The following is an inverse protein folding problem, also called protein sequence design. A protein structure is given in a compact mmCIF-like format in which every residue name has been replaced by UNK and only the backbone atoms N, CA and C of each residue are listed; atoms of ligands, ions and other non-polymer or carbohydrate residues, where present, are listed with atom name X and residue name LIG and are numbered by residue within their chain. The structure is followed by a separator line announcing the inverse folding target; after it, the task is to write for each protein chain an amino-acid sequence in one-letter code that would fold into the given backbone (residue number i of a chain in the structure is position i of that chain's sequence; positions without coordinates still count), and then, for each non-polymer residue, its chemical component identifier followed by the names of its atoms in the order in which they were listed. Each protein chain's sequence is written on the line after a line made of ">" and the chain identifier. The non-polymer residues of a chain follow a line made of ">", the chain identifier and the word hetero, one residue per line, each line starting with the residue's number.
data_IF_826573419886
#
_entry.id   IF_826573419886
#
_cell.length_a   1.000
_cell.length_b   1.000
_cell.length_c   1.000
_cell.angle_alpha   90.00
_cell.angle_beta   90.00
_cell.angle_gamma   90.00
#
_symmetry.space_group_name_H-M   'P 1'
#
loop_
_entity.id
_entity.type
_entity.pdbx_description
1 polymer ?
#
# COMPACT_ATOMS: atom_id res chain seq x y z
N UNK A 1 2.04 14.18 -38.54
CA UNK A 1 2.76 13.93 -37.29
C UNK A 1 2.23 13.42 -36.30
N UNK A 2 2.64 12.08 -36.00
CA UNK A 2 2.16 10.53 -35.34
C UNK A 2 3.05 11.21 -33.97
N UNK A 3 2.24 10.97 -32.86
CA UNK A 3 2.51 10.99 -31.41
C UNK A 3 2.32 9.43 -31.31
N UNK A 4 3.65 8.82 -30.97
CA UNK A 4 4.13 7.59 -31.15
C UNK A 4 3.85 7.74 -29.45
N UNK A 5 2.91 7.79 -28.93
CA UNK A 5 2.85 7.38 -27.18
C UNK A 5 3.99 6.01 -27.05
N UNK A 6 4.66 6.30 -26.04
CA UNK A 6 5.77 5.76 -25.62
C UNK A 6 5.63 4.96 -24.76
N UNK A 7 4.73 3.72 -25.01
CA UNK A 7 4.49 2.37 -23.97
C UNK A 7 5.82 2.24 -23.44
N UNK A 8 6.75 2.83 -22.92
CA UNK A 8 7.45 2.14 -21.64
C UNK A 8 7.14 1.20 -20.48
N UNK A 9 6.78 0.34 -20.86
CA UNK A 9 6.68 -0.65 -19.83
C UNK A 9 8.44 -0.88 -19.21
N UNK A 10 7.81 -0.19 -18.15
CA UNK A 10 8.75 -0.63 -17.09
C UNK A 10 9.07 -2.39 -16.86
N UNK A 11 9.81 -2.61 -16.69
CA UNK A 11 9.73 -4.26 -16.49
C UNK A 11 9.32 -4.64 -15.40
N UNK A 12 8.68 -5.39 -15.04
CA UNK A 12 8.17 -5.54 -13.40
C UNK A 12 9.16 -5.97 -12.73
N UNK A 13 9.54 -5.24 -11.72
CA UNK A 13 10.62 -5.85 -10.82
C UNK A 13 9.93 -6.64 -9.70
N UNK A 14 10.82 -7.15 -9.15
CA UNK A 14 10.60 -8.18 -7.62
C UNK A 14 10.84 -7.40 -6.52
N UNK A 15 9.70 -6.67 -5.80
CA UNK A 15 10.24 -5.79 -4.67
C UNK A 15 10.48 -6.26 -3.29
N UNK A 16 11.08 -5.70 -2.81
CA UNK A 16 11.92 -6.52 -0.96
C UNK A 16 10.52 -6.59 -0.86
N UNK A 17 10.94 -7.43 0.30
CA UNK A 17 9.43 -8.17 0.61
C UNK A 17 9.71 -8.31 2.51
N UNK A 18 8.96 -7.64 3.54
CA UNK A 18 9.48 -7.63 4.68
C UNK A 18 8.13 -8.49 5.63
N UNK A 19 8.63 -9.39 6.23
CA UNK A 19 7.33 -9.96 7.17
C UNK A 19 7.87 -9.43 8.96
N UNK A 20 7.08 -9.16 9.63
CA UNK A 20 7.11 -8.58 11.15
C UNK A 20 6.00 -9.45 11.67
N UNK A 21 6.57 -10.18 12.80
CA UNK A 21 6.21 -10.86 13.86
C UNK A 21 5.03 -10.13 14.69
N UNK A 22 3.76 -10.88 15.30
CA UNK A 22 3.35 -10.09 15.75
C UNK A 22 3.52 -9.75 17.23
N UNK A 23 3.38 -8.53 17.68
CA UNK A 23 3.64 -8.02 19.10
C UNK A 23 2.59 -8.43 20.00
N UNK A 24 2.46 -8.17 21.74
CA UNK A 24 1.50 -7.59 22.51
C UNK A 24 0.31 -6.91 21.80
N UNK A 25 0.71 -5.89 21.45
CA UNK A 25 -0.29 -4.70 20.93
C UNK A 25 -0.55 -4.46 19.47
N UNK A 26 0.40 -5.01 18.73
CA UNK A 26 0.49 -5.05 17.20
C UNK A 26 0.47 -6.45 16.73
N UNK A 27 -0.80 -6.94 16.40
CA UNK A 27 -0.84 -8.17 15.50
C UNK A 27 -0.08 -8.66 14.12
N UNK A 28 0.24 -7.45 13.51
CA UNK A 28 0.87 -7.77 12.75
C UNK A 28 0.16 -8.33 11.27
N UNK A 29 0.04 -8.17 9.70
CA UNK A 29 -0.28 -8.50 8.95
C UNK A 29 0.48 -10.45 8.35
N UNK A 30 -0.31 -11.05 8.17
CA UNK A 30 0.40 -12.05 7.72
C UNK A 30 1.06 -12.11 6.49
N UNK A 31 -0.07 -10.69 6.01
CA UNK A 31 1.32 -10.56 4.47
C UNK A 31 2.48 -9.67 4.75
N UNK A 32 3.12 -9.88 3.63
CA UNK A 32 4.68 -9.11 3.83
C UNK A 32 4.39 -7.98 3.37
N UNK A 33 4.88 -6.53 4.24
CA UNK A 33 5.02 -5.53 3.27
C UNK A 33 5.77 -5.45 1.31
N UNK A 34 5.53 -4.40 0.85
CA UNK A 34 5.97 -4.90 -0.46
C UNK A 34 7.16 -3.11 -0.33
N UNK A 35 8.05 -3.52 -1.09
CA UNK A 35 8.69 -1.90 -0.99
C UNK A 35 9.00 -2.27 -2.48
N UNK A 36 8.43 -1.24 -3.62
CA UNK A 36 9.29 -1.01 -4.74
C UNK A 36 10.17 0.21 -4.80
N UNK A 37 11.18 0.05 -5.71
CA UNK A 37 12.05 0.73 -5.85
C UNK A 37 12.46 0.88 -7.03
N UNK A 38 12.24 2.67 -6.97
CA UNK A 38 12.80 3.71 -8.78
C UNK A 38 11.30 2.75 -9.63
N UNK A 39 10.62 3.04 -9.30
CA UNK A 39 9.63 2.24 -10.33
C UNK A 39 8.89 3.41 -11.08
N UNK A 40 9.39 4.93 -11.19
CA UNK A 40 8.87 5.92 -11.83
C UNK A 40 10.50 6.51 -11.63
N UNK A 41 9.84 7.19 -13.23
CA UNK A 41 10.95 8.19 -13.53
C UNK A 41 11.25 9.22 -12.40
N UNK A 42 12.00 9.93 -12.45
CA UNK A 42 12.78 11.06 -11.31
C UNK A 42 12.76 12.21 -11.83
N UNK A 43 12.59 12.38 -13.20
CA UNK A 43 12.44 13.76 -13.55
C UNK A 43 11.56 14.26 -13.48
N UNK A 44 9.92 14.02 -13.47
CA UNK A 44 9.19 14.13 -13.36
C UNK A 44 8.22 14.41 -11.96
N UNK A 45 9.19 13.34 -10.87
CA UNK A 45 8.13 12.51 -9.91
C UNK A 45 7.99 13.98 -8.40
N UNK A 46 6.53 14.03 -8.77
CA UNK A 46 5.99 15.16 -7.82
C UNK A 46 4.67 14.58 -7.17
N UNK A 47 4.38 14.84 -6.22
CA UNK A 47 2.71 14.56 -5.50
C UNK A 47 2.08 14.53 -6.21
N UNK A 48 1.52 15.02 -7.47
CA UNK A 48 0.66 14.93 -8.25
C UNK A 48 0.74 14.17 -9.04
N UNK A 49 1.95 13.78 -9.92
CA UNK A 49 2.49 12.71 -10.77
C UNK A 49 2.02 11.30 -10.04
N UNK A 50 2.85 11.48 -8.55
CA UNK A 50 2.64 9.90 -7.85
C UNK A 50 1.31 9.69 -7.86
N UNK A 51 0.13 10.68 -7.35
CA UNK A 51 -1.52 10.11 -7.28
C UNK A 51 -2.15 9.81 -8.30
N UNK A 52 -1.39 10.80 -9.77
CA UNK A 52 -1.80 10.46 -10.93
C UNK A 52 -1.66 8.66 -11.73
N UNK A 53 -0.07 8.36 -11.22
CA UNK A 53 -0.03 7.53 -11.43
C UNK A 53 -0.55 6.01 -10.91
N UNK A 54 -1.01 6.24 -9.19
CA UNK A 54 -1.66 4.98 -8.80
C UNK A 54 -3.12 5.11 -8.48
N UNK A 55 -3.95 6.20 -8.74
CA UNK A 55 -5.40 6.37 -9.14
C UNK A 55 -5.61 5.66 -10.53
N UNK A 56 -4.22 5.61 -11.31
CA UNK A 56 -5.25 5.03 -12.50
C UNK A 56 -4.99 3.47 -12.05
N UNK A 57 -4.27 3.08 -11.49
CA UNK A 57 -4.39 1.42 -10.64
C UNK A 57 -5.35 1.37 -9.65
N UNK A 58 -6.52 2.38 -9.62
CA UNK A 58 -7.94 2.23 -8.70
C UNK A 58 -7.12 2.05 -7.40
N UNK A 59 -6.02 3.02 -7.06
CA UNK A 59 -5.29 3.11 -5.92
C UNK A 59 -5.52 4.43 -4.91
N UNK A 60 -6.47 4.67 -4.41
CA UNK A 60 -7.44 6.40 -4.64
C UNK A 60 -6.83 6.92 -3.27
N UNK A 61 -6.32 8.34 -3.50
CA UNK A 61 -5.76 9.30 -2.03
C UNK A 61 -6.94 8.83 -1.66
N UNK A 62 -6.93 9.10 -0.13
CA UNK A 62 -7.71 9.10 1.12
C UNK A 62 -8.18 10.47 1.76
N UNK A 63 -6.66 10.79 1.62
CA UNK A 63 -6.42 12.39 2.06
C UNK A 63 -5.35 12.95 1.65
N UNK A 64 -5.05 14.15 2.27
CA UNK A 64 -3.26 15.16 2.43
C UNK A 64 -3.02 15.09 3.66
N UNK A 65 -1.80 13.84 4.29
CA UNK A 65 -2.00 13.75 5.88
C UNK A 65 -0.92 13.96 6.02
N UNK A 66 -0.42 14.36 6.64
CA UNK A 66 1.20 15.01 7.67
C UNK A 66 1.16 13.37 8.41
N UNK A 67 2.88 13.37 8.45
CA UNK A 67 3.53 12.39 9.20
C UNK A 67 2.96 11.88 10.27
N UNK A 68 2.03 10.89 11.00
CA UNK A 68 1.25 10.28 11.96
C UNK A 68 2.81 9.60 12.65
N UNK A 69 3.35 10.23 13.57
CA UNK A 69 4.90 9.36 14.01
C UNK A 69 4.41 8.44 15.29
N UNK A 70 2.85 8.48 15.27
CA UNK A 70 2.73 7.26 16.59
C UNK A 70 2.47 6.22 15.83
N UNK A 71 2.79 4.94 16.49
CA UNK A 71 2.58 3.98 16.05
C UNK A 71 1.15 3.75 15.70
N UNK A 72 0.65 3.30 14.29
CA UNK A 72 -0.50 2.95 14.21
C UNK A 72 -0.93 1.26 13.37
N UNK A 73 -2.03 0.84 13.20
CA UNK A 73 -2.36 0.39 11.66
C UNK A 73 -3.86 0.32 11.44
N UNK A 74 -4.01 -0.30 10.17
CA UNK A 74 -5.25 -0.33 9.69
C UNK A 74 -5.99 -1.42 10.08
N UNK A 75 -7.16 -1.65 10.62
CA UNK A 75 -7.96 -3.16 10.76
C UNK A 75 -8.69 -3.31 9.75
N UNK A 76 -8.87 -2.01 8.87
CA UNK A 76 -10.01 -2.07 7.46
C UNK A 76 -10.07 -1.87 6.02
N UNK A 77 -9.01 -1.87 6.24
CA UNK A 77 -8.08 -1.27 4.51
C UNK A 77 -6.37 -1.46 4.44
N UNK A 78 -5.94 -1.80 3.37
CA UNK A 78 -4.22 -1.82 2.90
C UNK A 78 -4.20 -0.33 2.71
N UNK A 79 -2.64 0.13 2.93
CA UNK A 79 -2.59 1.37 2.68
C UNK A 79 -0.77 1.17 1.88
N UNK A 80 -0.76 2.16 0.62
CA UNK A 80 0.30 2.64 0.02
C UNK A 80 0.43 3.74 0.12
N UNK A 81 1.59 3.73 0.94
CA UNK A 81 3.04 4.96 1.07
C UNK A 81 3.59 5.15 -0.44
N UNK A 82 3.60 6.45 -1.47
CA UNK A 82 4.53 7.09 -2.09
C UNK A 82 5.18 7.64 -1.66
N UNK A 83 6.65 7.53 -2.05
CA UNK A 83 7.69 8.06 -1.46
C UNK A 83 8.09 8.89 -2.89
N UNK A 84 8.22 10.22 -2.78
CA UNK A 84 9.04 11.20 -3.69
C UNK A 84 9.67 12.26 -3.54
N UNK A 85 10.71 12.50 -2.34
CA UNK A 85 11.46 13.10 -1.81
C UNK A 85 11.75 12.74 -0.45
N UNK A 86 13.17 12.36 -0.13
CA UNK A 86 13.96 12.59 0.94
C UNK A 86 14.67 13.30 1.93
N UNK A 87 14.99 14.46 1.20
CA UNK A 87 16.33 14.97 1.84
C UNK A 87 16.47 16.28 3.05
N UNK A 88 14.58 16.50 3.15
CA UNK A 88 14.36 17.43 4.15
C UNK A 88 13.36 16.86 4.85
N UNK A 89 12.30 16.93 3.88
CA UNK A 89 10.81 16.54 4.42
C UNK A 89 10.57 15.25 3.94
N UNK A 90 10.15 13.88 4.45
CA UNK A 90 9.92 12.96 3.70
C UNK A 90 8.35 13.65 2.99
N UNK A 91 8.07 13.75 1.63
CA UNK A 91 7.04 14.13 0.68
C UNK A 91 6.56 12.70 0.06
N UNK A 92 5.17 11.78 1.06
CA UNK A 92 4.25 10.75 0.63
C UNK A 92 2.93 11.39 0.46
N UNK A 93 2.40 10.00 -0.64
CA UNK A 93 1.07 10.24 -0.45
C UNK A 93 0.28 8.65 0.19
N UNK A 94 -0.53 8.99 1.34
CA UNK A 94 -1.60 7.49 1.73
C UNK A 94 -2.70 7.56 0.76
N UNK A 95 -2.76 6.07 0.32
CA UNK A 95 -3.54 5.75 -0.58
C UNK A 95 -4.38 4.23 -0.67
N UNK A 96 -5.57 3.88 -0.46
CA UNK A 96 -6.06 3.14 -0.69
C UNK A 96 -6.52 2.15 -1.57
N UNK A 97 -6.88 1.13 -1.59
CA UNK A 97 -7.61 0.51 -2.94
C UNK A 97 -9.73 0.93 -3.04
N UNK A 98 -9.48 1.56 -4.13
CA UNK A 98 -10.91 1.84 -4.46
C UNK A 98 -11.96 1.01 -4.09
N UNK A 99 -12.16 -0.10 -3.56
CA UNK A 99 -13.46 -0.89 -3.20
C UNK A 99 -13.15 -0.42 -1.53
N UNK A 100 -12.03 -0.44 -0.84
CA UNK A 100 -11.95 -0.20 0.51
C UNK A 100 -12.76 0.22 1.38
N UNK A 101 -13.56 0.14 2.81
CA UNK A 101 -13.85 0.72 3.78
C UNK A 101 -12.70 1.39 3.99
N UNK A 102 -13.13 2.93 4.01
CA UNK A 102 -12.26 4.12 4.44
C UNK A 102 -12.08 4.20 5.99
N UNK A 103 -10.93 4.29 6.56
CA UNK A 103 -10.27 4.76 7.94
C UNK A 103 -10.91 3.89 9.22
N UNK A 104 -9.80 3.13 9.56
CA UNK A 104 -10.05 2.70 11.20
C UNK A 104 -8.62 2.67 11.84
N UNK A 105 -8.14 3.71 11.83
CA UNK A 105 -6.41 4.33 12.24
C UNK A 105 -6.71 4.08 13.92
N UNK A 106 -6.05 2.72 14.54
CA UNK A 106 -5.22 2.36 16.00
C UNK A 106 -4.55 2.53 16.29
N UNK A 107 -4.23 3.53 17.20
CA UNK A 107 -2.89 3.96 17.40
C UNK A 107 -2.25 3.21 18.55
N UNK A 108 -2.91 1.81 18.76
CA UNK A 108 -1.84 0.50 19.60
C UNK A 108 -2.25 0.97 21.56
N UNK A 109 -3.17 1.46 20.75
CA UNK A 109 -3.57 1.86 23.10
C UNK A 109 -4.77 1.16 23.64
N UNK A 110 -5.16 0.39 22.73
CA UNK A 110 -6.44 -1.06 22.75
C UNK A 110 -5.50 -1.88 23.65
N UNK A 111 -6.56 -2.89 24.53
CA UNK A 111 -6.73 -3.70 25.40
C UNK A 111 -5.79 -4.94 24.60
N UNK A 112 -4.96 -5.88 24.62
CA UNK A 112 -4.97 -7.13 23.95
C UNK A 112 -5.84 -7.94 23.30
N UNK A 113 -6.98 -7.66 24.14
CA UNK A 113 -8.60 -8.67 23.74
C UNK A 113 -8.91 -7.81 22.51
N UNK A 114 -9.04 -6.45 22.89
CA UNK A 114 -9.44 -5.54 21.43
C UNK A 114 -8.39 -5.44 20.48
N UNK A 115 -6.93 -5.43 20.77
CA UNK A 115 -6.28 -5.59 19.56
C UNK A 115 -6.34 -6.68 18.71
N UNK A 116 -6.93 -8.31 19.65
CA UNK A 116 -7.07 -9.23 19.04
C UNK A 116 -8.29 -9.23 18.14
N UNK A 117 -9.41 -8.84 18.26
CA UNK A 117 -10.59 -8.42 17.79
C UNK A 117 -10.41 -7.68 16.79
N UNK A 118 -9.68 -6.26 16.48
CA UNK A 118 -9.15 -5.58 15.23
C UNK A 118 -8.09 -6.29 14.82
N UNK A 119 -7.11 -7.52 15.15
CA UNK A 119 -6.82 -8.08 13.98
C UNK A 119 -7.43 -9.42 12.97
N UNK A 120 -8.42 -9.53 14.10
CA UNK A 120 -9.53 -10.36 13.01
C UNK A 120 -10.52 -9.93 12.13
N UNK A 121 -10.42 -8.80 12.69
CA UNK A 121 -11.34 -7.92 11.02
C UNK A 121 -9.76 -7.63 10.42
N UNK A 122 -9.01 -7.03 10.39
CA UNK A 122 -8.22 -7.26 9.90
C UNK A 122 -8.07 -7.88 8.81
N UNK A 123 -7.47 -9.44 9.15
CA UNK A 123 -7.44 -10.69 8.68
C UNK A 123 -8.30 -11.27 7.53
N UNK A 124 -9.71 -9.95 8.13
CA UNK A 124 -10.85 -10.94 6.63
C UNK A 124 -10.79 -9.36 5.45
N UNK A 125 -10.05 -8.61 5.71
CA UNK A 125 -9.94 -7.27 4.31
C UNK A 125 -9.56 -8.47 3.33
N UNK A 126 -10.20 -7.95 2.28
CA UNK A 126 -9.68 -8.58 0.86
C UNK A 126 -8.35 -8.09 0.65
N UNK A 127 -7.64 -8.99 0.00
CA UNK A 127 -6.02 -8.46 -0.51
C UNK A 127 -7.04 -7.71 -2.22
N UNK A 128 -6.37 -6.22 -2.47
CA UNK A 128 -6.71 -5.81 -3.75
C UNK A 128 -6.27 -6.80 -5.06
N UNK A 129 -7.23 -5.93 -5.74
CA UNK A 129 -7.06 -6.83 -7.27
C UNK A 129 -6.03 -6.47 -7.98
N UNK A 130 -5.80 -5.55 -7.59
CA UNK A 130 -5.13 -4.61 -8.74
C UNK A 130 -3.71 -4.19 -7.73
N UNK A 131 -2.52 -4.92 -7.84
CA UNK A 131 -1.23 -3.98 -7.81
C UNK A 131 -1.05 -2.17 -7.62
N UNK A 132 -0.23 -1.48 -7.30
CA UNK A 132 -0.25 -0.45 -7.20
C UNK A 132 0.34 0.11 -8.37
N UNK A 133 1.44 -0.65 -8.92
CA UNK A 133 2.32 -0.42 -9.66
C UNK A 133 1.84 -0.89 -10.60
N UNK A 134 2.31 -2.11 -10.87
CA UNK A 134 1.56 -3.30 -12.30
C UNK A 134 0.30 -3.79 -12.35
N UNK A 135 -0.87 -3.22 -11.97
CA UNK A 135 -1.97 -3.94 -12.03
C UNK A 135 -1.93 -5.31 -11.72
N UNK A 136 -2.91 -5.78 -13.19
CA UNK A 136 -2.94 -7.41 -13.34
C UNK A 136 -1.85 -8.26 -13.24
N UNK A 137 -1.19 -7.70 -13.36
CA UNK A 137 0.53 -8.58 -13.67
C UNK A 137 1.52 -8.26 -12.22
N UNK A 138 1.61 -7.46 -11.23
CA UNK A 138 1.97 -7.31 -10.40
C UNK A 138 1.75 -8.04 -9.16
N UNK A 139 3.44 -7.78 -8.37
CA UNK A 139 3.34 -8.94 -7.11
C UNK A 139 2.35 -9.08 -5.86
N UNK A 140 2.00 -8.05 -6.07
CA UNK A 140 0.36 -8.13 -5.27
C UNK A 140 -0.90 -9.37 -5.62
N UNK A 141 -1.18 -9.19 -7.11
CA UNK A 141 -1.78 -10.09 -7.55
C UNK A 141 -1.32 -11.44 -7.33
N UNK A 142 0.26 -11.99 -7.21
CA UNK A 142 0.42 -13.00 -6.93
C UNK A 142 0.27 -13.43 -5.64
N UNK A 143 0.74 -12.83 -4.45
CA UNK A 143 0.19 -12.65 -3.22
C UNK A 143 -1.25 -12.62 -2.88
N UNK A 144 -2.36 -12.20 -3.86
CA UNK A 144 -4.31 -12.50 -3.50
C UNK A 144 -4.13 -13.94 -4.06
N UNK A 145 -3.77 -14.57 -5.11
CA UNK A 145 -3.69 -15.63 -5.71
C UNK A 145 -3.80 -16.58 -5.15
N UNK A 146 -1.79 -16.67 -3.97
CA UNK A 146 -1.63 -17.77 -3.59
C UNK A 146 -2.56 -17.99 -1.91
N UNK A 147 -3.02 -16.62 -1.52
CA UNK A 147 -3.78 -16.76 -0.20
C UNK A 147 -5.09 -17.00 -0.15
N UNK A 148 -5.72 -16.72 -1.92
CA UNK A 148 -6.66 -17.40 -1.91
C UNK A 148 -7.06 -19.00 -1.90
N UNK A 149 -5.62 -19.59 -2.97
CA UNK A 149 -5.66 -21.38 -2.83
C UNK A 149 -4.96 -21.71 -1.43
N UNK A 150 -4.34 -20.76 -0.53
CA UNK A 150 -3.93 -21.33 0.46
C UNK A 150 -5.16 -21.06 1.84
N UNK A 151 -6.39 -20.65 1.44
CA UNK A 151 -7.46 -19.76 2.51
C UNK A 151 -8.44 -20.95 2.63
#
# INVERSE_FOLDING_TARGET
>A
MEFMAMSSTVPIQCPETYCFPRTRHVSNSRLPILVYRAVTPQADLTAASARQALERNRWVQGGAFKMVQAHHFHALTHECYAVFSGQKLYQYLGLYPQDSSHWGNNFCHASPQETSKKAAVARSVPIPEYDPIYREDGPLVDIRRKATVEG
#
